data_IF_568391940955
#
_entry.id   IF_568391940955
#
_cell.length_a   1.000
_cell.length_b   1.000
_cell.length_c   1.000
_cell.angle_alpha   90.00
_cell.angle_beta   90.00
_cell.angle_gamma   90.00
#
_symmetry.space_group_name_H-M   'P 1'
#
loop_
_entity.id
_entity.type
_entity.pdbx_description
1 polymer ?
#
# COMPACT_ATOMS: atom_id res chain seq x y z
N UNK A 1 25.53 -2.61 -16.79
CA UNK A 1 24.60 -1.78 -16.64
C UNK A 1 23.89 -2.30 -14.88
N UNK A 2 24.23 -1.49 -13.92
CA UNK A 2 23.07 -1.53 -12.76
C UNK A 2 21.87 -1.28 -12.58
N UNK A 3 21.15 -2.23 -12.91
CA UNK A 3 19.62 -1.78 -12.87
C UNK A 3 19.61 -1.49 -11.28
N UNK A 4 19.16 -0.20 -10.88
CA UNK A 4 18.86 0.67 -10.22
C UNK A 4 17.28 0.36 -10.10
N UNK A 5 17.41 -0.63 -9.78
CA UNK A 5 15.49 -0.72 -9.11
C UNK A 5 15.30 0.83 -8.41
N UNK A 6 15.12 1.61 -8.87
CA UNK A 6 14.16 2.45 -8.57
C UNK A 6 12.57 2.55 -7.81
N UNK A 7 12.64 2.02 -7.10
CA UNK A 7 11.42 1.50 -6.29
C UNK A 7 10.26 2.50 -7.20
N UNK A 8 8.86 2.59 -8.06
CA UNK A 8 8.76 3.27 -8.82
C UNK A 8 8.17 4.00 -7.95
N UNK A 9 7.89 5.50 -7.96
CA UNK A 9 7.23 5.89 -6.87
C UNK A 9 5.70 7.18 -8.34
N UNK A 10 4.66 6.90 -7.39
CA UNK A 10 3.55 7.74 -8.24
C UNK A 10 2.63 8.05 -6.82
N UNK A 11 1.71 9.29 -7.82
CA UNK A 11 0.97 9.57 -7.26
C UNK A 11 -0.65 8.95 -7.31
N UNK A 12 -1.17 8.14 -6.71
CA UNK A 12 -2.49 7.63 -6.83
C UNK A 12 -3.48 7.17 -6.11
N UNK A 13 -4.66 7.38 -6.67
CA UNK A 13 -6.21 6.69 -5.46
C UNK A 13 -5.47 5.46 -5.17
N UNK A 14 -5.48 5.65 -4.04
CA UNK A 14 -5.69 4.38 -3.25
C UNK A 14 -6.96 4.29 -2.48
N UNK A 15 -7.84 3.22 -2.74
CA UNK A 15 -8.70 2.72 -2.60
C UNK A 15 -8.42 1.76 -1.28
N UNK A 16 -8.83 2.20 0.18
CA UNK A 16 -8.95 1.19 1.49
C UNK A 16 -10.02 0.74 2.14
N UNK A 17 -10.09 -0.16 2.26
CA UNK A 17 -11.34 -0.74 3.64
C UNK A 17 -10.48 -0.76 4.90
N UNK A 18 -11.84 -0.24 6.24
CA UNK A 18 -10.99 -0.71 7.17
C UNK A 18 -12.33 -1.30 8.14
N UNK A 19 -12.22 -2.06 9.36
CA UNK A 19 -13.21 -2.96 9.89
C UNK A 19 -13.36 -1.73 10.94
N UNK A 20 -14.75 -1.76 11.39
CA UNK A 20 -15.02 -0.62 12.47
C UNK A 20 -16.23 -1.35 12.72
N UNK A 21 -16.39 -0.90 14.39
CA UNK A 21 -17.61 -1.84 14.98
C UNK A 21 -19.05 -1.54 14.29
N UNK A 22 -19.05 -0.70 13.41
CA UNK A 22 -20.34 -0.16 12.51
C UNK A 22 -20.30 -1.25 10.88
N UNK A 23 -19.42 -1.90 10.88
CA UNK A 23 -18.86 -2.83 9.63
C UNK A 23 -17.72 -2.44 9.18
N UNK A 24 -17.42 -2.71 7.70
CA UNK A 24 -16.52 -2.45 7.07
C UNK A 24 -16.89 -1.05 6.54
N UNK A 25 -15.86 0.15 6.70
CA UNK A 25 -15.86 1.61 5.66
C UNK A 25 -14.49 1.54 4.53
N UNK A 26 -15.23 2.00 3.60
CA UNK A 26 -14.12 2.11 2.45
C UNK A 26 -13.65 3.53 2.12
N UNK A 27 -12.55 3.72 2.01
CA UNK A 27 -12.07 5.25 1.66
C UNK A 27 -11.21 5.23 0.81
N UNK A 28 -11.39 6.86 0.03
CA UNK A 28 -10.74 6.83 -1.08
C UNK A 28 -9.24 7.98 -0.44
N UNK A 29 -8.41 8.08 -0.72
CA UNK A 29 -7.37 9.42 -0.70
C UNK A 29 -6.33 8.78 -1.52
N UNK A 30 -6.07 9.98 -2.42
CA UNK A 30 -4.32 10.51 -3.00
C UNK A 30 -3.28 10.41 -2.05
N UNK A 31 -2.91 9.98 -2.65
CA UNK A 31 -1.44 9.39 -1.64
C UNK A 31 0.29 9.31 -2.90
N UNK A 32 0.99 9.97 -2.49
CA UNK A 32 2.37 9.25 -2.86
C UNK A 32 2.72 8.08 -2.46
N UNK A 33 2.98 7.15 -3.30
CA UNK A 33 3.33 6.02 -2.79
C UNK A 33 4.60 5.35 -4.30
N UNK A 34 5.26 4.48 -3.39
CA UNK A 34 6.36 3.67 -3.75
C UNK A 34 5.78 2.18 -3.70
N UNK A 35 6.23 1.38 -4.81
CA UNK A 35 5.78 0.16 -4.87
C UNK A 35 6.89 -0.32 -5.62
N UNK A 36 6.76 -1.80 -4.07
CA UNK A 36 7.89 -3.37 -4.96
C UNK A 36 7.37 -4.33 -4.87
N UNK A 37 7.64 -5.29 -5.35
CA UNK A 37 7.54 -6.39 -5.56
C UNK A 37 8.05 -7.32 -4.46
N UNK A 38 7.72 -8.13 -3.66
CA UNK A 38 8.12 -9.07 -2.72
C UNK A 38 7.68 -10.31 -3.03
N UNK A 39 8.16 -11.37 -2.15
CA UNK A 39 7.49 -12.38 -2.06
C UNK A 39 7.64 -12.65 -0.60
N UNK A 40 6.36 -12.68 -0.21
CA UNK A 40 6.07 -13.32 1.17
C UNK A 40 5.83 -14.54 1.40
N UNK A 41 6.83 -15.51 2.03
CA UNK A 41 6.25 -16.74 2.54
C UNK A 41 6.04 -18.12 1.05
N UNK A 42 6.46 -17.41 0.09
CA UNK A 42 6.21 -18.33 -1.50
C UNK A 42 5.43 -17.30 -2.48
N UNK A 43 4.27 -16.85 -1.83
CA UNK A 43 3.60 -15.91 -2.26
C UNK A 43 3.69 -15.10 -3.18
N UNK A 44 3.31 -13.86 -3.86
CA UNK A 44 3.22 -12.65 -4.84
C UNK A 44 2.65 -11.69 -3.51
N UNK A 45 3.36 -10.80 -3.40
CA UNK A 45 3.39 -9.74 -2.12
C UNK A 45 3.83 -8.65 -2.73
N UNK A 46 3.13 -7.45 -2.22
CA UNK A 46 3.61 -5.90 -2.75
C UNK A 46 3.89 -5.37 -1.36
N UNK A 47 4.92 -4.59 -1.29
CA UNK A 47 5.19 -3.33 -0.18
C UNK A 47 5.02 -2.31 -0.58
N UNK A 48 3.81 -1.64 -0.36
CA UNK A 48 3.24 0.26 -0.39
C UNK A 48 4.20 0.77 0.66
N UNK A 49 4.89 1.70 0.01
CA UNK A 49 5.56 2.35 0.99
C UNK A 49 4.54 3.73 0.58
N UNK A 50 4.28 4.93 1.89
CA UNK A 50 3.25 6.05 1.19
C UNK A 50 3.80 7.14 2.21
N UNK A 51 4.21 7.82 1.38
CA UNK A 51 5.27 9.45 1.56
C UNK A 51 4.29 10.11 2.15
N UNK A 52 4.72 10.35 3.43
CA UNK A 52 4.27 12.08 4.30
C UNK A 52 3.74 12.85 2.85
N UNK A 53 2.56 13.40 3.15
CA UNK A 53 1.79 13.50 4.14
C UNK A 53 0.80 12.20 4.38
N UNK A 54 0.67 11.71 5.54
CA UNK A 54 0.64 10.22 5.38
C UNK A 54 -1.23 10.31 5.63
N UNK A 55 -1.90 9.36 4.93
CA UNK A 55 -3.51 9.60 4.45
C UNK A 55 -4.06 9.51 6.06
N UNK A 56 -5.26 9.88 6.72
CA UNK A 56 -5.54 10.05 7.93
C UNK A 56 -5.95 7.78 7.99
N UNK A 57 -5.79 7.18 8.99
CA UNK A 57 -6.38 6.13 9.63
C UNK A 57 -5.92 4.82 8.63
N UNK A 58 -4.91 5.28 7.56
CA UNK A 58 -4.56 4.43 6.32
C UNK A 58 -3.48 3.36 7.14
N UNK A 59 -3.07 3.26 8.99
CA UNK A 59 -2.56 2.65 9.27
C UNK A 59 -3.80 1.47 9.76
N UNK A 60 -4.87 1.54 9.40
CA UNK A 60 -5.73 0.58 10.20
C UNK A 60 -6.29 0.00 9.08
N UNK A 61 -6.08 0.19 7.21
CA UNK A 61 -6.22 -0.64 6.50
C UNK A 61 -6.21 -2.09 6.60
N UNK A 62 -7.51 -2.67 6.23
CA UNK A 62 -7.56 -4.42 6.44
C UNK A 62 -7.24 -4.43 5.18
N UNK A 63 -7.65 -4.07 3.65
CA UNK A 63 -7.42 -4.52 2.54
C UNK A 63 -7.39 -2.79 1.66
N UNK A 64 -6.10 -3.05 0.60
CA UNK A 64 -6.25 -1.94 -0.04
C UNK A 64 -6.47 -2.29 -1.79
N UNK A 65 -6.82 -1.81 -2.33
CA UNK A 65 -6.86 -1.77 -4.11
C UNK A 65 -6.32 -0.27 -4.61
N UNK A 66 -6.13 -0.41 -5.69
CA UNK A 66 -5.50 0.72 -6.17
C UNK A 66 -5.10 0.05 -7.81
N UNK A 67 -4.50 1.46 -9.00
CA UNK A 67 -4.77 1.26 -10.00
C UNK A 67 -2.98 1.72 -10.17
N UNK A 68 -2.06 1.02 -10.59
CA UNK A 68 -0.65 1.37 -10.90
C UNK A 68 -0.31 0.87 -12.55
N UNK A 69 0.43 1.79 -12.92
CA UNK A 69 0.34 1.72 -14.36
C UNK A 69 -0.24 0.55 -15.47
N UNK A 70 -1.67 1.49 -15.32
CA UNK A 70 -3.15 0.97 -16.07
C UNK A 70 -3.30 -0.67 -15.63
N UNK A 71 -3.05 -0.68 -14.21
CA UNK A 71 -3.45 -2.31 -14.21
C UNK A 71 -3.71 -2.23 -12.57
N UNK A 72 -4.91 -2.78 -12.24
CA UNK A 72 -5.69 -2.88 -10.83
C UNK A 72 -4.97 -3.84 -9.97
N UNK A 73 -4.43 -3.21 -9.13
CA UNK A 73 -4.12 -4.29 -7.97
C UNK A 73 -4.88 -4.09 -6.58
N UNK A 74 -5.51 -5.20 -6.05
CA UNK A 74 -5.80 -5.32 -5.18
C UNK A 74 -5.12 -6.59 -3.86
N UNK A 75 -5.19 -6.08 -2.73
CA UNK A 75 -4.41 -6.84 -1.15
C UNK A 75 -5.60 -6.87 0.08
N UNK A 76 -4.67 -7.98 0.72
CA UNK A 76 -4.88 -7.62 2.03
C UNK A 76 -3.99 -7.26 2.69
N UNK A 77 -3.70 -6.21 3.81
CA UNK A 77 -2.94 -5.84 4.88
C UNK A 77 -2.67 -6.57 5.68
N UNK A 78 -1.18 -7.24 5.29
CA UNK A 78 -0.86 -8.09 6.36
C UNK A 78 -0.06 -7.44 7.68
N UNK A 79 0.80 -6.55 7.33
CA UNK A 79 1.79 -5.61 8.10
C UNK A 79 1.59 -4.41 7.67
N UNK A 80 1.97 -3.44 9.04
CA UNK A 80 2.21 -1.60 8.43
C UNK A 80 3.16 -1.33 9.76
N UNK A 81 4.06 -0.39 8.76
CA UNK A 81 5.45 -0.50 10.12
C UNK A 81 5.96 1.22 9.56
N UNK A 82 5.62 2.01 10.12
CA UNK A 82 6.29 3.34 10.26
C UNK A 82 7.66 3.42 9.63
N UNK A 83 7.98 4.22 9.03
CA UNK A 83 9.24 4.49 8.55
C UNK A 83 10.30 4.94 9.12
N UNK A 84 11.36 5.53 9.41
CA UNK A 84 12.28 6.36 9.83
C UNK A 84 12.28 8.04 9.10
N UNK A 85 11.80 7.97 8.19
CA UNK A 85 11.27 9.07 6.95
C UNK A 85 10.11 9.63 7.32
N UNK A 86 9.32 9.09 8.27
CA UNK A 86 8.13 9.73 8.58
C UNK A 86 6.77 9.03 7.54
N UNK A 87 7.07 8.20 6.40
CA UNK A 87 6.36 7.59 6.08
C UNK A 87 5.89 6.02 6.41
N UNK A 88 4.40 5.54 5.64
CA UNK A 88 4.22 3.89 6.21
C UNK A 88 4.35 3.23 5.18
N UNK A 89 4.98 1.78 5.80
CA UNK A 89 5.21 0.78 4.60
C UNK A 89 3.93 -0.16 5.27
N UNK A 90 3.16 -0.35 3.97
CA UNK A 90 2.24 -1.29 4.02
C UNK A 90 2.46 -2.70 3.53
N UNK A 91 2.53 -4.03 4.31
CA UNK A 91 2.98 -5.46 3.50
C UNK A 91 0.84 -6.03 3.05
N UNK A 92 1.37 -6.20 1.75
CA UNK A 92 0.39 -6.41 1.18
C UNK A 92 0.61 -7.93 0.43
N UNK A 93 -0.14 -8.94 0.75
CA UNK A 93 -0.72 -10.05 0.09
C UNK A 93 -1.78 -10.26 -1.13
N UNK A 94 -1.04 -10.27 -2.07
CA UNK A 94 -1.94 -9.88 -3.36
C UNK A 94 -3.15 -11.15 -3.20
N UNK A 95 -4.13 -10.86 -4.07
CA UNK A 95 -5.32 -11.79 -4.05
C UNK A 95 -5.47 -12.04 -5.57
#
# INVERSE_FOLDING_TARGET
MKSTYRASSACLELDFVRDTLFGPVAQRVECHVQLAAINLQGCPALRLHVSPPLPAKLDRAHSVAFIWDGRSYCGVVRDHGRCGDGGLNLLLELQ
#
